data_IF_037578495879
#
_entry.id   IF_037578495879
#
_cell.length_a   1.000
_cell.length_b   1.000
_cell.length_c   1.000
_cell.angle_alpha   90.00
_cell.angle_beta   90.00
_cell.angle_gamma   90.00
#
_symmetry.space_group_name_H-M   'P 1'
#
loop_
_entity.id
_entity.type
_entity.pdbx_description
1 polymer ?
#
# COMPACT_ATOMS: atom_id res chain seq x y z
N UNK A 1 11.97 5.63 0.99
CA UNK A 1 11.80 6.64 2.57
C UNK A 1 12.17 6.53 3.55
N UNK A 2 12.47 4.75 3.49
CA UNK A 2 12.55 3.85 5.17
C UNK A 2 14.37 4.08 5.30
N UNK A 3 14.44 4.38 4.06
CA UNK A 3 16.25 4.17 4.42
C UNK A 3 16.53 5.40 4.73
N UNK A 4 16.00 6.70 4.43
CA UNK A 4 16.31 8.33 4.88
C UNK A 4 15.79 8.07 6.51
N UNK A 5 14.86 7.91 6.78
CA UNK A 5 14.33 8.10 8.11
C UNK A 5 15.28 7.20 9.16
N UNK A 6 15.35 6.13 8.70
CA UNK A 6 16.48 4.99 9.54
C UNK A 6 18.18 5.95 9.41
N UNK A 7 18.90 6.54 8.60
CA UNK A 7 19.66 6.95 8.60
C UNK A 7 20.21 8.28 8.88
N UNK A 8 19.12 9.16 9.71
CA UNK A 8 19.58 10.39 9.86
C UNK A 8 18.62 11.45 9.38
N UNK A 9 17.97 11.01 8.22
CA UNK A 9 17.10 11.81 7.40
C UNK A 9 16.28 12.38 8.42
N UNK A 10 15.07 12.75 7.42
CA UNK A 10 13.25 13.64 7.67
C UNK A 10 13.01 12.64 8.71
N UNK A 11 12.50 13.15 10.05
CA UNK A 11 11.73 12.42 10.43
C UNK A 11 10.22 12.68 9.96
N UNK A 12 9.69 11.55 9.87
CA UNK A 12 8.05 11.17 9.38
C UNK A 12 6.83 11.51 10.33
N UNK A 13 6.41 12.08 10.65
CA UNK A 13 4.75 12.07 11.40
C UNK A 13 4.00 10.41 11.16
N UNK A 14 3.95 9.89 9.77
CA UNK A 14 3.29 9.27 9.22
C UNK A 14 3.10 8.83 8.10
N UNK A 15 2.26 7.72 7.89
CA UNK A 15 2.09 7.60 6.73
C UNK A 15 0.92 7.11 5.92
N UNK A 16 0.58 7.71 5.03
CA UNK A 16 -0.58 7.73 4.45
C UNK A 16 -0.75 6.95 2.98
N UNK A 17 -0.95 5.70 3.42
CA UNK A 17 -1.07 5.15 1.76
C UNK A 17 -2.12 4.04 1.22
N UNK A 18 -2.69 4.35 -0.15
CA UNK A 18 -3.96 4.38 -0.90
C UNK A 18 -3.61 3.05 -1.53
N UNK A 19 -4.65 1.68 -1.41
CA UNK A 19 -3.90 0.48 -2.66
C UNK A 19 -2.37 0.54 -2.67
N UNK A 20 -1.60 0.41 -1.85
CA UNK A 20 -0.50 0.30 -2.12
C UNK A 20 0.12 -0.63 -2.77
N UNK A 21 1.55 -1.25 -3.42
CA UNK A 21 1.78 -2.12 -4.05
C UNK A 21 2.87 -2.64 -3.34
N UNK A 22 2.84 -3.34 -2.34
CA UNK A 22 4.34 -4.05 -1.84
C UNK A 22 4.26 -4.89 -1.42
N UNK A 23 4.72 -5.78 -2.21
CA UNK A 23 5.29 -7.08 -2.73
C UNK A 23 4.83 -7.92 -4.18
N UNK A 24 5.85 -7.49 -4.73
CA UNK A 24 6.24 -7.12 -6.15
C UNK A 24 6.48 -8.91 -6.66
N UNK A 25 6.00 -9.68 -5.71
CA UNK A 25 5.88 -11.41 -6.04
C UNK A 25 4.97 -11.83 -6.94
N UNK A 26 3.86 -11.03 -6.26
CA UNK A 26 2.48 -11.12 -6.90
C UNK A 26 2.12 -12.61 -5.81
N UNK A 27 2.40 -13.08 -4.87
CA UNK A 27 1.93 -14.39 -4.38
C UNK A 27 1.09 -13.73 -2.67
N UNK A 28 0.47 -12.60 -2.99
CA UNK A 28 -0.89 -12.17 -2.16
C UNK A 28 -2.01 -13.15 -2.69
N UNK A 29 -2.77 -13.64 -1.99
CA UNK A 29 -4.21 -14.47 -2.42
C UNK A 29 -4.91 -13.43 -3.37
N UNK A 30 -5.23 -11.81 -2.80
CA UNK A 30 -5.55 -11.21 -3.81
C UNK A 30 -5.01 -10.99 -5.36
N UNK A 31 -3.78 -10.94 -5.09
CA UNK A 31 -3.26 -10.92 -6.90
C UNK A 31 -3.80 -11.94 -7.78
N UNK A 32 -4.57 -13.37 -6.68
CA UNK A 32 -4.73 -13.92 -7.77
C UNK A 32 -6.44 -14.51 -7.63
N UNK A 33 -7.28 -13.34 -6.98
CA UNK A 33 -8.56 -13.28 -6.44
C UNK A 33 -9.40 -12.54 -7.69
N UNK A 34 -8.27 -11.28 -7.38
CA UNK A 34 -8.63 -10.31 -8.41
C UNK A 34 -8.20 -10.09 -9.89
N UNK A 35 -7.41 -11.29 -10.17
CA UNK A 35 -6.12 -11.19 -11.43
C UNK A 35 -6.73 -10.50 -12.72
N UNK A 36 -8.33 -10.52 -13.04
CA UNK A 36 -8.73 -10.01 -13.82
C UNK A 36 -9.75 -8.84 -13.69
N UNK A 37 -9.72 -7.98 -12.48
CA UNK A 37 -10.20 -6.64 -12.06
C UNK A 37 -10.06 -5.51 -13.08
N UNK A 38 -11.08 -5.02 -13.77
CA UNK A 38 -11.57 -3.73 -14.88
C UNK A 38 -10.42 -3.09 -14.10
N UNK A 39 -10.04 -2.48 -13.20
CA UNK A 39 -9.26 -1.36 -13.04
C UNK A 39 -8.12 -1.75 -12.89
N UNK A 40 -7.30 -2.95 -11.96
CA UNK A 40 -6.17 -3.20 -12.28
C UNK A 40 -6.23 -4.53 -12.51
N UNK A 41 -5.56 -4.91 -13.59
CA UNK A 41 -5.01 -6.65 -13.97
C UNK A 41 -3.66 -7.07 -13.24
N UNK A 42 -3.35 -7.85 -12.89
CA UNK A 42 -2.15 -8.69 -12.33
C UNK A 42 -1.41 -8.55 -13.53
N UNK A 43 -1.53 -9.19 -14.51
CA UNK A 43 -0.21 -9.11 -15.70
C UNK A 43 -0.29 -7.29 -16.01
N UNK A 44 -0.88 -6.55 -15.44
CA UNK A 44 -0.55 -4.99 -15.59
C UNK A 44 0.13 -4.58 -14.27
N UNK A 45 -0.16 -5.30 -13.39
CA UNK A 45 0.97 -4.51 -12.41
C UNK A 45 2.18 -5.46 -12.85
N UNK A 46 2.48 -6.66 -13.23
CA UNK A 46 3.63 -7.42 -13.35
C UNK A 46 4.49 -6.51 -14.62
N UNK A 47 3.94 -6.04 -15.72
CA UNK A 47 4.40 -4.98 -16.41
C UNK A 47 4.88 -3.86 -15.61
N UNK A 48 3.91 -3.38 -14.68
CA UNK A 48 4.34 -2.05 -14.25
C UNK A 48 5.48 -2.28 -13.48
N UNK A 49 5.68 -2.92 -12.61
CA UNK A 49 7.00 -3.06 -11.73
C UNK A 49 8.26 -3.93 -12.55
N UNK A 50 8.00 -3.91 -13.33
CA UNK A 50 9.24 -4.97 -14.44
C UNK A 50 9.97 -3.48 -15.03
N UNK A 51 9.17 -2.68 -15.39
CA UNK A 51 9.76 -1.11 -15.46
C UNK A 51 9.61 -0.59 -15.09
N UNK A 52 9.19 -0.37 -13.63
CA UNK A 52 10.04 0.11 -12.69
C UNK A 52 11.04 0.12 -12.28
N UNK A 53 11.33 -1.24 -12.04
CA UNK A 53 13.18 -1.85 -12.16
C UNK A 53 14.00 -1.59 -13.04
N UNK A 54 13.34 -1.48 -14.42
CA UNK A 54 14.46 -1.20 -15.23
C UNK A 54 14.24 -2.64 -16.03
N UNK A 55 13.71 -3.45 -16.21
CA UNK A 55 13.48 -4.60 -16.64
C UNK A 55 14.30 -5.90 -16.26
N UNK A 56 14.36 -5.88 -14.78
CA UNK A 56 14.52 -6.99 -13.72
C UNK A 56 14.09 -6.73 -12.66
N UNK A 57 12.72 -7.06 -12.16
CA UNK A 57 12.07 -6.61 -10.76
C UNK A 57 12.50 -7.70 -10.54
N UNK A 58 12.67 -9.24 -10.41
CA UNK A 58 13.23 -10.33 -10.46
C UNK A 58 14.35 -10.00 -9.26
N UNK A 59 15.46 -9.25 -9.83
CA UNK A 59 16.67 -8.91 -8.80
C UNK A 59 16.25 -8.23 -7.78
N UNK A 60 15.41 -7.24 -7.71
CA UNK A 60 15.20 -6.29 -7.21
C UNK A 60 14.17 -6.98 -5.61
N UNK A 61 13.33 -7.78 -5.91
CA UNK A 61 12.34 -8.33 -5.03
C UNK A 61 12.54 -8.86 -3.17
N UNK A 62 14.12 -8.54 -2.94
CA UNK A 62 15.17 -8.26 -1.82
C UNK A 62 14.95 -7.09 -1.26
N UNK A 63 15.05 -6.13 -2.19
CA UNK A 63 15.06 -4.57 -1.84
C UNK A 63 14.29 -3.73 -1.13
N UNK A 64 14.01 -3.76 0.10
CA UNK A 64 12.83 -3.40 0.87
C UNK A 64 12.51 -1.56 0.30
N UNK A 65 13.24 -1.17 -1.08
CA UNK A 65 12.97 0.54 -1.18
C UNK A 65 12.10 -0.83 -2.86
N UNK A 66 11.82 -1.46 -3.09
CA UNK A 66 11.62 -2.29 -4.35
C UNK A 66 10.01 -3.01 -3.50
N UNK A 67 10.58 -3.94 -2.52
CA UNK A 67 9.83 -4.88 -1.73
C UNK A 67 9.68 -4.44 -0.52
N UNK A 68 8.83 -3.50 -0.33
CA UNK A 68 8.51 -3.21 1.25
C UNK A 68 7.96 -4.36 2.16
N UNK A 69 7.22 -4.72 2.09
CA UNK A 69 7.07 -6.39 2.34
C UNK A 69 8.46 -7.22 2.92
N UNK A 70 8.91 -7.31 1.94
CA UNK A 70 11.04 -8.06 2.31
C UNK A 70 11.47 -7.17 3.19
N UNK A 71 10.66 -6.55 3.97
CA UNK A 71 12.19 -5.43 4.65
C UNK A 71 12.01 -6.55 6.09
N UNK A 72 13.72 -7.18 6.80
CA UNK A 72 13.42 -7.99 7.70
C UNK A 72 13.00 -7.19 9.07
N UNK A 73 12.82 -6.06 9.37
CA UNK A 73 12.31 -5.26 10.92
C UNK A 73 11.57 -3.98 9.98
N UNK A 74 10.25 -3.74 11.11
CA UNK A 74 8.96 -3.02 10.48
C UNK A 74 8.99 -2.07 11.57
N UNK A 75 10.12 -2.25 12.80
CA UNK A 75 10.41 -1.69 13.82
C UNK A 75 11.06 -0.20 14.05
N UNK A 76 10.75 0.99 14.61
CA UNK A 76 10.91 2.39 14.34
C UNK A 76 10.23 3.12 12.29
N UNK A 77 9.47 2.52 12.07
CA UNK A 77 8.67 2.93 11.20
C UNK A 77 7.43 4.00 11.85
N UNK A 78 7.46 5.42 10.69
CA UNK A 78 6.45 6.34 11.01
C UNK A 78 4.73 5.59 11.54
N UNK A 79 3.79 5.73 11.72
CA UNK A 79 3.01 5.41 12.25
C UNK A 79 1.43 5.37 10.91
N UNK A 80 0.82 4.55 11.21
CA UNK A 80 0.46 4.43 9.54
C UNK A 80 -0.87 4.44 9.25
N UNK A 81 -1.73 4.92 8.38
CA UNK A 81 -3.17 4.75 7.85
C UNK A 81 -2.87 3.60 6.44
N UNK A 82 -4.01 2.70 6.10
CA UNK A 82 -3.61 2.08 4.88
C UNK A 82 -4.98 2.03 4.25
N UNK A 83 -5.11 2.78 3.15
CA UNK A 83 -7.18 2.19 2.91
C UNK A 83 -6.44 1.48 1.57
N UNK A 84 -7.50 0.49 1.51
CA UNK A 84 -7.47 -0.67 0.53
C UNK A 84 -8.71 -1.12 -0.38
N UNK A 85 -9.10 -1.24 -1.29
CA UNK A 85 -10.21 -1.32 -2.37
C UNK A 85 -10.36 -2.73 -1.80
N UNK A 86 -11.33 -3.45 -1.65
CA UNK A 86 -11.84 -4.71 -1.65
C UNK A 86 -11.30 -5.52 -2.94
N UNK A 87 -12.22 -4.84 -4.15
CA UNK A 87 -11.55 -5.96 -5.54
C UNK A 87 -9.96 -5.41 -5.96
N UNK A 88 -9.18 -5.50 -5.43
CA UNK A 88 -8.04 -4.85 -5.82
C UNK A 88 -7.04 -6.23 -5.84
N UNK A 89 -6.05 -6.68 -6.77
CA UNK A 89 -4.73 -7.47 -6.52
C UNK A 89 -4.17 -7.23 -5.44
N UNK A 90 -4.16 -5.92 -5.31
CA UNK A 90 -3.12 -4.90 -4.08
C UNK A 90 -3.78 -5.31 -2.85
N UNK A 91 -4.70 -5.40 -2.66
CA UNK A 91 -5.51 -5.81 -0.92
C UNK A 91 -5.13 -6.17 -0.15
N UNK A 92 -4.24 -7.52 -0.24
CA UNK A 92 -3.53 -8.24 0.89
C UNK A 92 -2.47 -7.29 1.18
N UNK A 93 -1.95 -6.98 0.01
CA UNK A 93 -0.23 -6.04 0.33
C UNK A 93 -0.42 -4.83 1.56
N UNK A 94 -1.54 -4.40 1.22
CA UNK A 94 -1.99 -3.02 1.93
C UNK A 94 -2.30 -3.85 3.54
N UNK A 95 -2.97 -4.97 3.69
CA UNK A 95 -3.31 -5.39 4.96
C UNK A 95 -2.06 -6.37 5.49
N UNK A 96 -1.34 -6.52 4.89
CA UNK A 96 0.05 -7.43 5.13
C UNK A 96 0.79 -6.37 5.97
N UNK A 97 1.17 -5.19 5.14
CA UNK A 97 1.70 -4.20 5.67
C UNK A 97 1.49 -3.67 6.97
N UNK A 98 0.18 -3.04 7.29
CA UNK A 98 0.13 -2.53 8.67
C UNK A 98 -0.51 -3.74 9.82
N UNK A 99 -0.68 -4.92 9.45
CA UNK A 99 -0.18 -6.24 10.24
C UNK A 99 1.47 -6.29 10.64
N UNK A 100 2.54 -6.17 9.81
CA UNK A 100 3.73 -6.10 10.21
C UNK A 100 4.03 -4.86 10.61
N UNK A 101 3.62 -3.80 10.77
CA UNK A 101 3.59 -2.34 11.57
C UNK A 101 3.46 -2.81 12.90
N UNK A 102 2.34 -3.86 13.37
CA UNK A 102 1.29 -3.28 14.56
C UNK A 102 2.48 -4.62 15.34
N UNK A 103 2.56 -5.93 14.65
CA UNK A 103 3.53 -6.93 15.21
C UNK A 103 4.60 -6.28 15.54
N UNK A 104 5.21 -5.35 14.78
CA UNK A 104 6.55 -4.60 15.12
C UNK A 104 6.27 -3.74 16.27
N UNK A 105 4.79 -3.34 16.92
CA UNK A 105 4.75 -2.25 17.86
C UNK A 105 4.52 -0.66 17.60
N UNK A 106 4.40 -1.09 16.00
CA UNK A 106 4.21 0.39 14.99
C UNK A 106 2.50 0.82 15.53
N UNK A 107 1.74 1.50 15.37
CA UNK A 107 1.10 2.11 15.45
C UNK A 107 0.27 2.45 13.95
N UNK A 108 -1.02 0.99 13.40
CA UNK A 108 -1.16 1.34 11.98
C UNK A 108 -2.41 0.64 11.94
N UNK A 109 -3.35 1.42 10.68
CA UNK A 109 -4.75 1.47 10.83
C UNK A 109 -4.98 1.06 9.26
N UNK A 110 -6.32 0.35 9.05
CA UNK A 110 -6.66 -0.33 8.07
C UNK A 110 -8.00 0.63 7.61
N UNK A 111 -8.61 0.73 6.49
CA UNK A 111 -9.70 0.40 5.75
C UNK A 111 -9.99 -0.20 4.63
N UNK A 112 -11.07 -1.30 4.70
CA UNK A 112 -11.04 -1.48 3.30
C UNK A 112 -12.34 -1.26 2.96
N UNK A 113 -12.55 -0.64 1.63
CA UNK A 113 -13.83 -0.25 1.14
C UNK A 113 -14.26 -1.02 0.25
N UNK A 114 -15.54 -1.31 1.08
CA UNK A 114 -16.27 -2.51 0.73
C UNK A 114 -16.81 -2.27 -0.73
N UNK A 115 -17.42 -3.14 -2.27
CA UNK A 115 -17.39 -3.16 -3.31
C UNK A 115 -16.55 -2.03 -4.46
N UNK A 116 -15.50 -1.77 -3.88
CA UNK A 116 -14.58 -0.89 -4.04
C UNK A 116 -13.38 -1.43 -5.12
N UNK A 117 -13.02 -1.04 -6.33
CA UNK A 117 -11.81 -1.60 -7.49
C UNK A 117 -10.68 -0.60 -7.09
N UNK A 118 -9.82 -0.94 -7.72
CA UNK A 118 -8.63 -0.21 -7.56
C UNK A 118 -8.79 0.95 -8.08
N UNK A 119 -7.98 2.15 -7.63
CA UNK A 119 -8.33 3.53 -8.41
C UNK A 119 -9.73 4.37 -8.03
N UNK A 120 -10.66 3.97 -7.06
CA UNK A 120 -12.01 4.41 -7.19
C UNK A 120 -11.98 6.06 -6.25
N UNK A 121 -10.67 6.12 -6.23
CA UNK A 121 -10.95 7.68 -5.53
C UNK A 121 -11.07 8.76 -6.87
N UNK A 122 -10.25 8.20 -8.24
CA UNK A 122 -10.82 8.69 -9.32
C UNK A 122 -12.03 9.58 -9.62
N UNK A 123 -13.02 8.40 -9.10
CA UNK A 123 -14.89 8.53 -9.36
C UNK A 123 -15.51 9.15 -8.19
N UNK A 124 -14.69 10.36 -7.86
CA UNK A 124 -15.25 11.22 -6.73
C UNK A 124 -16.70 11.88 -7.01
N UNK A 125 -16.54 11.91 -8.62
CA UNK A 125 -17.62 12.85 -8.91
C UNK A 125 -19.39 11.63 -9.55
N UNK A 126 -18.62 10.41 -9.15
CA UNK A 126 -19.56 9.23 -9.35
C UNK A 126 -20.24 7.98 -8.58
N UNK A 127 -19.34 7.79 -7.23
CA UNK A 127 -18.82 7.20 -6.50
C UNK A 127 -18.77 7.89 -5.11
N UNK A 128 -19.55 7.59 -4.14
CA UNK A 128 -19.48 8.50 -2.95
C UNK A 128 -18.33 7.53 -1.96
N UNK A 129 -18.35 6.29 -2.22
CA UNK A 129 -17.13 6.05 -1.40
C UNK A 129 -15.81 6.42 -1.74
N UNK A 130 -15.45 6.76 -2.42
CA UNK A 130 -14.26 8.12 -3.14
C UNK A 130 -14.21 9.15 -1.72
N UNK A 131 -15.57 10.06 -2.38
CA UNK A 131 -15.46 11.06 -0.88
C UNK A 131 -15.27 10.49 0.53
N UNK A 132 -15.77 9.69 1.07
CA UNK A 132 -15.46 8.47 1.98
C UNK A 132 -14.04 8.54 2.31
N UNK A 133 -13.13 7.90 1.40
CA UNK A 133 -11.78 7.54 1.33
C UNK A 133 -11.30 9.42 1.57
N UNK A 134 -11.61 10.34 1.29
CA UNK A 134 -11.06 11.54 0.68
C UNK A 134 -11.02 12.30 2.47
N UNK A 135 -12.47 12.10 2.87
CA UNK A 135 -12.84 12.79 4.43
C UNK A 135 -11.76 11.37 5.70
N UNK A 136 -11.41 10.16 5.32
CA UNK A 136 -10.33 9.26 6.20
C UNK A 136 -8.85 9.93 6.10
N UNK A 137 -8.77 10.33 4.52
CA UNK A 137 -7.36 10.82 4.08
C UNK A 137 -7.36 12.09 5.09
N UNK A 138 -8.24 12.85 4.83
CA UNK A 138 -8.13 14.92 5.53
C UNK A 138 -8.23 14.33 7.51
N UNK A 139 -8.88 13.35 8.03
CA UNK A 139 -9.09 12.81 9.23
C UNK A 139 -7.67 12.29 9.48
N UNK A 140 -7.24 10.96 8.97
CA UNK A 140 -5.82 10.65 9.45
C UNK A 140 -4.43 11.17 9.17
N UNK A 141 -4.57 11.70 8.51
CA UNK A 141 -3.63 12.97 8.22
C UNK A 141 -3.61 13.89 8.98
N UNK A 142 -4.34 14.57 9.86
CA UNK A 142 -4.40 15.29 11.09
C UNK A 142 -4.52 14.67 12.13
N UNK A 143 -4.43 13.29 12.40
CA UNK A 143 -4.63 12.37 13.77
C UNK A 143 -2.93 12.29 13.61
N UNK A 144 -2.01 11.98 12.02
CA UNK A 144 -0.64 11.97 12.38
C UNK A 144 0.54 12.74 12.49
N UNK A 145 -0.31 13.80 12.22
CA UNK A 145 0.76 15.20 12.46
C UNK A 145 0.40 15.90 13.53
N UNK A 146 -0.35 15.40 14.42
CA UNK A 146 -0.45 16.19 15.67
C UNK A 146 -1.82 17.39 15.93
#
# INVERSE_FOLDING_TARGET
VRGRARDGGLALHGQVLVYPALDPTGASPSFTEHADSDMLRADQMRWFLDAYAGGDAGARLRDPDFAPLAAASFADLAPAYVAVAEIDPLRDDGLRYAQRLQEAGVEASTRVHAGMAHGFLRWGGAVDEALVLLEDLGRETRRLLG
#
